data_IF_970943014843
#
_entry.id   IF_970943014843
#
_cell.length_a   1.000
_cell.length_b   1.000
_cell.length_c   1.000
_cell.angle_alpha   90.00
_cell.angle_beta   90.00
_cell.angle_gamma   90.00
#
_symmetry.space_group_name_H-M   'P 1'
#
loop_
_entity.id
_entity.type
_entity.pdbx_description
1 polymer ?
#
# COMPACT_ATOMS: atom_id res chain seq x y z
N UNK A 1 -11.28 9.36 -7.60
CA UNK A 1 -10.41 9.61 -6.45
C UNK A 1 -8.92 9.33 -6.38
N UNK A 2 -8.31 10.42 -5.33
CA UNK A 2 -6.58 9.88 -5.69
C UNK A 2 -6.27 9.83 -4.68
N UNK A 3 -5.18 8.22 -4.09
CA UNK A 3 -4.73 8.13 -3.32
C UNK A 3 -3.18 8.27 -2.81
N UNK A 4 -2.47 8.21 -2.05
CA UNK A 4 -0.98 7.90 -1.72
C UNK A 4 -0.43 6.61 -1.73
N UNK A 5 0.64 5.79 -2.25
CA UNK A 5 0.64 5.17 -1.57
C UNK A 5 2.17 4.59 -1.42
N UNK A 6 2.42 4.46 0.04
CA UNK A 6 3.81 4.21 0.36
C UNK A 6 4.50 2.62 0.47
N UNK A 7 5.65 2.50 0.52
CA UNK A 7 5.90 1.13 0.49
C UNK A 7 7.29 1.46 1.20
N UNK A 8 7.19 0.64 1.97
CA UNK A 8 8.53 0.80 2.96
C UNK A 8 9.42 -0.60 2.92
N UNK A 9 10.79 -0.54 3.16
CA UNK A 9 11.34 -1.96 3.16
C UNK A 9 11.65 -2.62 2.10
N UNK A 10 11.43 -3.78 2.28
CA UNK A 10 11.38 -4.62 0.95
C UNK A 10 10.30 -4.36 -0.20
N UNK A 11 9.02 -3.76 0.41
CA UNK A 11 8.27 -3.52 0.06
C UNK A 11 8.50 -2.83 -1.30
N UNK A 12 9.34 -1.36 -1.38
CA UNK A 12 10.03 -0.68 -2.32
C UNK A 12 10.40 -0.65 -3.44
N UNK A 13 11.20 -2.07 -4.06
CA UNK A 13 11.03 -2.55 -5.07
C UNK A 13 9.77 -2.49 -6.05
N UNK A 14 8.74 -2.78 -5.66
CA UNK A 14 6.95 -3.11 -6.32
C UNK A 14 6.91 -1.63 -6.50
N UNK A 15 7.88 -0.39 -6.24
CA UNK A 15 6.48 0.98 -6.61
C UNK A 15 6.50 1.07 -7.63
N UNK A 16 5.52 1.77 -8.72
CA UNK A 16 6.25 1.72 -10.33
C UNK A 16 7.26 2.48 -10.68
N UNK A 17 7.46 2.38 -11.93
CA UNK A 17 8.73 3.29 -12.27
C UNK A 17 8.04 4.50 -12.62
N UNK A 18 9.22 5.36 -11.50
CA UNK A 18 9.53 7.20 -11.78
C UNK A 18 8.45 7.52 -10.67
N UNK A 19 8.29 6.39 -9.99
CA UNK A 19 7.97 6.59 -8.85
C UNK A 19 9.21 7.43 -7.69
N UNK A 20 8.74 8.90 -6.97
CA UNK A 20 9.69 8.95 -6.20
C UNK A 20 10.40 8.00 -4.79
N UNK A 21 11.38 7.99 -4.46
CA UNK A 21 11.50 7.16 -3.27
C UNK A 21 10.87 6.59 -3.08
N UNK A 22 9.63 6.25 -2.00
CA UNK A 22 9.35 5.35 -1.79
C UNK A 22 7.76 5.67 -1.31
N UNK A 23 7.37 6.12 -2.34
CA UNK A 23 5.84 6.66 -2.35
C UNK A 23 5.25 6.85 -3.79
N UNK A 24 4.26 6.58 -4.52
CA UNK A 24 3.42 6.51 -5.93
C UNK A 24 2.16 7.06 -5.54
N UNK A 25 1.71 7.95 -6.34
CA UNK A 25 0.50 8.66 -6.39
C UNK A 25 -0.50 7.55 -7.38
N UNK A 26 -1.94 7.22 -6.89
CA UNK A 26 -2.79 6.64 -7.96
C UNK A 26 -3.76 7.37 -7.85
N UNK A 27 -4.66 7.16 -9.24
CA UNK A 27 -5.92 7.19 -9.68
C UNK A 27 -6.57 6.63 -9.63
N UNK A 28 -7.79 6.20 -8.79
CA UNK A 28 -8.77 5.39 -8.46
C UNK A 28 -10.24 5.27 -9.56
N UNK A 29 -10.15 4.46 -10.43
CA UNK A 29 -11.96 4.04 -11.39
C UNK A 29 -13.43 4.62 -10.10
N UNK A 30 -13.12 3.59 -9.02
CA UNK A 30 -14.37 3.35 -8.19
C UNK A 30 -13.63 2.26 -6.96
N UNK A 31 -14.75 2.22 -6.33
CA UNK A 31 -14.34 1.80 -5.03
C UNK A 31 -13.20 0.83 -5.09
N UNK A 32 -12.08 0.71 -3.99
CA UNK A 32 -11.22 0.06 -4.00
C UNK A 32 -10.87 -0.84 -2.93
N UNK A 33 -9.92 -1.83 -2.67
CA UNK A 33 -9.69 -2.10 -1.30
C UNK A 33 -8.25 -2.27 -1.09
N UNK A 34 -7.50 -1.90 0.12
CA UNK A 34 -6.45 -2.51 -0.13
C UNK A 34 -5.91 -3.47 -0.34
N UNK A 35 -6.24 -4.55 -0.61
CA UNK A 35 -6.36 -6.11 -1.27
C UNK A 35 -6.09 -5.19 -2.88
N UNK A 36 -6.66 -5.08 -2.85
CA UNK A 36 -6.71 -4.87 -4.57
C UNK A 36 -5.73 -4.16 -4.71
N UNK A 37 -4.99 -2.86 -3.85
CA UNK A 37 -4.28 -2.09 -4.73
C UNK A 37 -2.76 -3.54 -4.51
N UNK A 38 -2.79 -3.83 -3.24
CA UNK A 38 -1.73 -4.97 -3.13
C UNK A 38 -1.16 -5.62 -4.29
N UNK A 39 -2.46 -6.15 -4.75
CA UNK A 39 -2.58 -7.23 -6.22
C UNK A 39 -2.12 -6.64 -7.38
N UNK A 40 -2.49 -5.50 -7.15
CA UNK A 40 -1.78 -4.72 -8.95
C UNK A 40 -0.45 -4.20 -8.75
N UNK A 41 0.36 -4.07 -6.69
CA UNK A 41 1.16 -3.59 -6.75
C UNK A 41 1.95 -5.41 -7.30
N UNK A 42 1.56 -6.23 -7.40
CA UNK A 42 2.55 -7.52 -7.15
C UNK A 42 3.32 -7.90 -5.90
N UNK A 43 2.59 -7.00 -4.86
CA UNK A 43 3.29 -7.62 -3.63
C UNK A 43 3.23 -9.02 -3.67
N UNK A 44 4.14 -9.56 -2.77
CA UNK A 44 4.03 -11.03 -2.76
C UNK A 44 3.27 -11.37 -1.56
N UNK A 45 2.42 -12.35 -1.50
CA UNK A 45 1.78 -12.88 -0.59
C UNK A 45 2.17 -13.51 0.67
N UNK A 46 3.43 -14.62 0.07
CA UNK A 46 4.19 -14.77 1.54
C UNK A 46 4.80 -13.91 2.19
N UNK A 47 4.61 -13.15 2.49
CA UNK A 47 5.22 -11.82 3.00
C UNK A 47 3.72 -10.97 4.11
N UNK A 48 4.02 -11.15 5.32
CA UNK A 48 2.66 -10.53 6.20
C UNK A 48 2.94 -9.18 5.72
N UNK A 49 1.86 -8.18 5.37
CA UNK A 49 1.97 -7.03 5.39
C UNK A 49 1.00 -6.22 6.71
N UNK A 50 1.92 -4.81 7.50
CA UNK A 50 1.02 -4.59 8.17
C UNK A 50 0.94 -2.90 7.22
N UNK A 51 -0.56 -2.73 7.41
CA UNK A 51 -0.75 -1.46 6.37
C UNK A 51 -1.55 -0.69 7.73
N UNK A 52 -1.21 0.42 7.16
CA UNK A 52 -1.65 2.03 8.14
C UNK A 52 -2.07 3.27 7.26
N UNK A 53 -3.64 3.29 8.00
CA UNK A 53 -4.35 4.56 7.22
C UNK A 53 -4.86 5.18 8.60
N UNK A 54 -4.13 6.66 8.00
CA UNK A 54 -4.91 7.74 8.78
C UNK A 54 -4.33 7.04 10.76
N UNK A 55 -3.47 6.56 10.56
CA UNK A 55 -2.68 6.18 11.96
C UNK A 55 -3.25 4.74 12.73
N UNK A 56 -3.89 4.00 11.95
CA UNK A 56 -4.97 3.14 12.51
C UNK A 56 -4.30 1.93 11.34
N UNK A 57 -4.16 0.16 11.91
CA UNK A 57 -4.06 -0.90 11.43
C UNK A 57 -5.51 -0.87 10.85
N UNK A 58 -5.26 -1.35 9.11
CA UNK A 58 -6.49 -1.77 8.49
C UNK A 58 -6.04 -3.18 8.03
N UNK A 59 -7.31 -3.77 7.70
CA UNK A 59 -7.10 -5.48 6.93
C UNK A 59 -7.45 -4.80 5.71
N UNK A 60 -6.99 -5.68 4.46
CA UNK A 60 -6.86 -5.63 3.31
C UNK A 60 -7.92 -5.89 2.61
N UNK A 61 -9.39 -5.77 3.25
CA UNK A 61 -10.85 -5.52 3.01
C UNK A 61 -10.90 -4.14 3.35
N UNK A 62 -10.31 -3.26 3.48
CA UNK A 62 -10.54 -1.77 3.85
C UNK A 62 -10.68 -0.53 2.73
N UNK A 63 -11.90 -0.38 2.36
CA UNK A 63 -12.03 0.36 1.02
C UNK A 63 -11.55 1.87 1.35
N UNK A 64 -10.42 1.97 0.60
CA UNK A 64 -9.53 3.56 0.58
C UNK A 64 -10.75 4.65 0.32
N UNK A 65 -10.43 5.70 0.77
CA UNK A 65 -10.99 7.17 0.67
C UNK A 65 -10.41 7.77 -0.58
N UNK A 66 -10.50 8.57 -0.99
CA UNK A 66 -9.82 10.23 -1.89
C UNK A 66 -9.18 10.79 -0.67
N UNK A 67 -8.27 10.72 -1.15
CA UNK A 67 -6.79 11.48 -0.21
C UNK A 67 -6.03 10.43 0.69
N UNK A 68 -6.60 9.09 0.79
CA UNK A 68 -5.62 8.32 1.68
C UNK A 68 -4.31 8.09 1.41
N UNK A 69 -3.76 8.06 2.37
CA UNK A 69 -2.32 7.26 2.40
C UNK A 69 -2.27 6.31 2.73
N UNK A 70 -1.71 5.11 2.20
CA UNK A 70 -1.49 3.80 2.49
C UNK A 70 -0.32 3.37 2.36
N UNK A 71 -0.14 3.14 3.71
CA UNK A 71 0.99 2.68 4.48
C UNK A 71 1.52 1.16 4.44
N UNK A 72 2.49 0.75 3.70
CA UNK A 72 2.73 -0.48 3.71
C UNK A 72 4.00 -1.19 4.46
N UNK A 73 3.91 -1.87 5.21
CA UNK A 73 5.61 -2.05 5.76
C UNK A 73 5.54 -4.07 6.09
N UNK A 74 6.56 -4.19 5.74
CA UNK A 74 6.81 -6.08 5.93
C UNK A 74 6.90 -6.12 8.09
N UNK A 75 6.32 -6.76 8.60
CA UNK A 75 6.72 -7.10 9.63
C UNK A 75 8.14 -7.10 10.09
N UNK A 76 8.21 -6.19 10.87
CA UNK A 76 9.97 -5.82 11.93
C UNK A 76 9.65 -7.03 12.91
N UNK A 77 11.44 -7.16 12.77
CA UNK A 77 11.64 -7.65 13.71
C UNK A 77 12.28 -8.63 13.89
N UNK A 78 12.55 -9.07 12.62
CA UNK A 78 13.50 -9.87 13.03
C UNK A 78 12.92 -11.07 13.26
N UNK A 79 12.14 -10.81 13.23
CA UNK A 79 11.21 -11.90 14.16
C UNK A 79 11.05 -12.63 13.07
#
# INVERSE_FOLDING_TARGET
MEIEIRLFAIFREYLPKGSGGFSCKKILQGETSVGEIIRELKLPDNIPKIIIIRGNHVKEDYVVKDGDLVSIFPPIGGG
#
